data_IF_289266003976
#
_entry.id   IF_289266003976
#
_cell.length_a   1.000
_cell.length_b   1.000
_cell.length_c   1.000
_cell.angle_alpha   90.00
_cell.angle_beta   90.00
_cell.angle_gamma   90.00
#
_symmetry.space_group_name_H-M   'P 1'
#
loop_
_entity.id
_entity.type
_entity.pdbx_description
1 polymer ?
#
# COMPACT_ATOMS: atom_id res chain seq x y z
N UNK A 1 35.51 17.76 40.82
CA UNK A 1 34.37 16.69 41.00
C UNK A 1 33.29 17.25 39.25
N UNK A 2 32.78 18.32 39.45
CA UNK A 2 32.20 19.03 38.08
C UNK A 2 32.40 19.01 37.04
N UNK A 3 34.21 18.78 36.64
CA UNK A 3 34.62 17.95 35.49
C UNK A 3 34.08 16.83 34.98
N UNK A 4 34.22 15.87 36.25
CA UNK A 4 33.78 14.24 36.29
C UNK A 4 32.97 14.46 35.57
N UNK A 5 31.34 14.83 36.35
CA UNK A 5 30.39 14.96 35.86
C UNK A 5 29.65 15.03 34.56
N UNK A 6 30.37 16.41 33.78
CA UNK A 6 30.39 16.44 32.67
C UNK A 6 30.52 15.84 31.41
N UNK A 7 31.88 14.96 32.04
CA UNK A 7 32.31 14.45 30.99
C UNK A 7 31.53 13.15 31.07
N UNK A 8 30.91 12.22 32.07
CA UNK A 8 29.64 11.50 32.43
C UNK A 8 28.40 11.75 31.42
N UNK A 9 27.96 13.09 31.54
CA UNK A 9 26.71 13.85 30.83
C UNK A 9 27.06 13.59 29.63
N UNK A 10 28.50 14.11 29.10
CA UNK A 10 28.71 13.86 27.47
C UNK A 10 28.02 12.44 27.04
N UNK A 11 29.01 11.72 27.65
CA UNK A 11 29.38 10.13 27.02
C UNK A 11 27.93 9.31 27.21
N UNK A 12 26.73 9.97 27.94
CA UNK A 12 25.47 9.34 28.46
C UNK A 12 24.64 9.98 27.31
N UNK A 13 24.64 11.09 26.67
CA UNK A 13 24.68 11.92 26.02
C UNK A 13 25.01 10.96 24.16
N UNK A 14 25.96 10.85 23.90
CA UNK A 14 26.53 9.95 22.79
C UNK A 14 26.23 8.87 22.36
N UNK A 15 26.19 7.91 23.46
CA UNK A 15 25.67 6.66 24.05
C UNK A 15 24.15 6.35 23.87
N UNK A 16 23.53 7.62 24.16
CA UNK A 16 21.80 7.69 24.13
C UNK A 16 21.99 7.34 22.28
N UNK A 17 21.30 5.92 21.99
CA UNK A 17 21.16 5.97 20.94
C UNK A 17 19.53 7.41 20.16
N UNK A 18 20.12 7.82 19.11
CA UNK A 18 19.87 8.44 18.33
C UNK A 18 18.62 7.33 17.52
N UNK A 19 17.71 7.25 18.20
CA UNK A 19 16.80 6.17 17.26
C UNK A 19 16.62 7.08 15.93
N UNK A 20 17.42 6.14 14.85
CA UNK A 20 17.43 6.91 13.67
C UNK A 20 15.91 5.93 13.10
N UNK A 21 14.75 7.26 12.88
CA UNK A 21 13.84 6.63 12.28
C UNK A 21 14.23 6.36 10.95
N UNK A 22 14.61 5.34 10.82
CA UNK A 22 14.55 4.96 9.41
C UNK A 22 12.91 4.70 9.01
N UNK A 23 12.17 5.22 9.49
CA UNK A 23 10.87 5.22 9.03
C UNK A 23 11.16 4.45 7.44
N UNK A 24 11.58 3.01 7.09
CA UNK A 24 11.44 2.57 6.65
C UNK A 24 9.73 2.83 4.98
N UNK A 25 10.69 3.69 3.79
CA UNK A 25 9.55 4.40 3.57
C UNK A 25 9.28 3.28 2.63
N UNK A 26 8.61 2.36 2.32
CA UNK A 26 8.51 1.18 1.84
C UNK A 26 7.15 1.24 0.63
N UNK A 27 7.07 2.41 -0.72
CA UNK A 27 6.09 1.53 -1.50
C UNK A 27 6.53 0.09 -2.30
N UNK A 28 5.08 -0.20 -2.54
CA UNK A 28 5.20 -1.39 -3.23
C UNK A 28 4.07 -1.24 -4.39
N UNK A 29 3.93 -1.69 -5.72
CA UNK A 29 3.24 -2.01 -6.17
C UNK A 29 3.14 -3.18 -6.92
N UNK A 30 1.82 -3.75 -6.69
CA UNK A 30 1.63 -5.29 -6.86
C UNK A 30 0.65 -6.29 -7.83
N UNK A 31 1.05 -6.57 -8.55
CA UNK A 31 -0.64 -6.69 -9.67
C UNK A 31 -0.34 -8.60 -9.46
N UNK A 32 -2.13 -8.98 -9.63
CA UNK A 32 -1.87 -10.56 -8.87
C UNK A 32 -3.00 -10.79 -9.98
N UNK A 33 -3.15 -11.67 -10.67
CA UNK A 33 -4.46 -12.52 -10.81
C UNK A 33 -4.93 -13.47 -10.08
N UNK A 34 -6.33 -13.13 -9.62
CA UNK A 34 -6.80 -14.05 -8.46
C UNK A 34 -7.56 -15.13 -9.35
N UNK A 35 -7.84 -16.71 -8.80
CA UNK A 35 -8.33 -17.84 -8.73
C UNK A 35 -9.78 -17.34 -9.91
N UNK A 36 -10.70 -16.38 -9.73
CA UNK A 36 -11.73 -16.21 -10.03
C UNK A 36 -12.01 -15.25 -11.74
N UNK A 37 -10.40 -15.04 -11.89
CA UNK A 37 -10.24 -14.12 -12.93
C UNK A 37 -10.39 -12.71 -12.92
N UNK A 38 -10.09 -12.17 -12.16
CA UNK A 38 -9.94 -10.65 -11.44
C UNK A 38 -8.79 -10.59 -11.65
N UNK A 39 -8.14 -9.60 -12.19
CA UNK A 39 -7.05 -8.81 -12.08
C UNK A 39 -6.71 -7.58 -11.01
N UNK A 40 -5.92 -7.85 -10.15
CA UNK A 40 -6.09 -6.79 -9.20
C UNK A 40 -4.66 -6.42 -8.88
N UNK A 41 -4.45 -4.81 -9.13
CA UNK A 41 -3.50 -3.66 -8.72
C UNK A 41 -3.12 -3.30 -7.61
N UNK A 42 -2.60 -3.35 -6.58
CA UNK A 42 -2.40 -2.80 -5.52
C UNK A 42 -1.31 -2.07 -5.13
N UNK A 43 -1.42 -0.74 -4.52
CA UNK A 43 -0.56 0.60 -4.13
C UNK A 43 -0.17 0.11 -2.53
N UNK A 44 0.85 -0.05 -2.08
CA UNK A 44 1.22 -0.30 -0.85
C UNK A 44 1.90 0.50 -0.20
N UNK A 45 1.75 1.27 0.80
CA UNK A 45 3.12 2.16 1.79
C UNK A 45 3.26 1.32 3.02
N UNK A 46 4.51 1.45 3.16
CA UNK A 46 4.62 1.02 5.05
C UNK A 46 4.00 -0.08 5.09
N UNK A 47 3.64 -1.18 4.37
CA UNK A 47 3.23 -2.72 4.49
C UNK A 47 1.69 -2.04 4.67
N UNK A 48 1.11 -1.67 4.32
CA UNK A 48 -0.80 -1.37 4.32
C UNK A 48 -0.81 -0.60 2.87
N UNK A 49 -1.70 -1.30 2.16
CA UNK A 49 -2.88 -1.11 1.10
C UNK A 49 -3.25 0.04 1.18
N UNK A 50 -2.66 1.21 0.03
CA UNK A 50 -3.37 2.65 0.25
C UNK A 50 -4.40 3.10 -1.08
N UNK A 51 -4.38 1.93 -1.61
CA UNK A 51 -4.95 2.01 -3.06
C UNK A 51 -5.04 0.38 -3.82
N UNK A 52 -6.26 -0.03 -4.18
CA UNK A 52 -6.40 -1.12 -5.19
C UNK A 52 -7.79 -1.09 -6.02
N UNK A 53 -6.98 -1.60 -7.57
CA UNK A 53 -7.55 -1.50 -8.49
C UNK A 53 -8.15 -3.00 -8.82
N UNK A 54 -9.17 -3.50 -8.87
CA UNK A 54 -9.98 -4.77 -9.65
C UNK A 54 -10.46 -4.13 -10.87
N UNK A 55 -10.18 -5.33 -12.03
CA UNK A 55 -10.50 -5.25 -12.88
C UNK A 55 -10.76 -6.70 -13.23
N UNK A 56 -12.75 -6.64 -13.42
CA UNK A 56 -12.66 -8.06 -13.82
C UNK A 56 -13.45 -8.44 -15.09
N UNK A 57 -12.76 -9.25 -15.75
CA UNK A 57 -12.19 -10.34 -17.26
C UNK A 57 -13.69 -10.44 -17.37
N UNK A 58 -14.86 -11.39 -16.83
CA UNK A 58 -15.75 -11.79 -17.03
C UNK A 58 -16.97 -11.43 -16.14
N UNK A 59 -17.78 -10.99 -16.70
CA UNK A 59 -19.38 -11.13 -15.79
C UNK A 59 -19.12 -10.22 -14.99
N UNK A 60 -20.41 -9.34 -15.18
CA UNK A 60 -20.65 -7.93 -14.37
C UNK A 60 -20.90 -8.89 -12.36
N UNK A 61 -20.01 -8.66 -11.49
CA UNK A 61 -19.94 -8.90 -10.27
C UNK A 61 -20.08 -7.95 -9.54
N UNK A 62 -21.85 -8.03 -8.80
CA UNK A 62 -22.02 -6.95 -7.99
C UNK A 62 -21.10 -6.35 -6.75
N UNK A 63 -20.92 -5.02 -7.16
CA UNK A 63 -19.72 -4.27 -6.33
C UNK A 63 -20.41 -3.96 -5.05
N UNK A 64 -20.33 -5.40 -4.47
CA UNK A 64 -21.53 -5.47 -2.88
C UNK A 64 -20.68 -6.41 -1.95
N UNK A 65 -19.45 -6.49 -2.33
CA UNK A 65 -18.71 -7.70 -1.42
C UNK A 65 -16.81 -7.48 -0.84
N UNK A 66 -16.82 -6.34 -1.15
CA UNK A 66 -15.40 -5.53 -0.73
C UNK A 66 -15.81 -4.86 0.28
N UNK A 67 -15.74 -4.83 1.74
CA UNK A 67 -15.44 -4.08 2.91
C UNK A 67 -14.21 -3.06 3.07
N UNK A 68 -13.40 -3.01 1.73
CA UNK A 68 -12.12 -1.91 1.80
C UNK A 68 -12.73 -0.99 0.89
N UNK A 69 -12.65 0.32 1.69
CA UNK A 69 -12.97 1.33 1.25
C UNK A 69 -12.01 2.12 0.37
N UNK A 70 -10.92 1.55 0.45
CA UNK A 70 -9.33 1.77 -0.74
C UNK A 70 -9.70 1.11 -1.72
N UNK A 71 -10.64 0.74 -2.37
CA UNK A 71 -10.40 -0.48 -3.80
C UNK A 71 -11.41 0.49 -4.58
N UNK A 72 -10.83 0.71 -5.92
CA UNK A 72 -12.00 0.96 -7.24
C UNK A 72 -12.14 -0.20 -8.25
N UNK A 73 -13.20 -0.10 -7.83
CA UNK A 73 -13.85 -1.00 -8.69
C UNK A 73 -14.15 -1.07 -10.33
N UNK A 74 -13.34 -1.48 -11.40
CA UNK A 74 -13.92 -1.41 -12.91
C UNK A 74 -14.42 -2.48 -13.37
N UNK A 75 -15.27 -2.71 -13.89
CA UNK A 75 -16.08 -3.23 -14.76
C UNK A 75 -16.87 -3.57 -15.92
N UNK A 76 -15.40 -3.31 -16.62
CA UNK A 76 -16.37 -2.79 -18.10
C UNK A 76 -16.89 -3.89 -19.00
N UNK A 77 -17.63 -3.36 -19.37
CA UNK A 77 -18.93 -4.19 -20.43
C UNK A 77 -17.88 -4.60 -21.77
N UNK A 78 -17.96 -5.52 -22.09
CA UNK A 78 -17.84 -6.09 -23.18
C UNK A 78 -18.44 -6.31 -24.15
N UNK A 79 -17.99 -5.51 -25.28
CA UNK A 79 -18.28 -4.71 -26.24
C UNK A 79 -17.27 -5.72 -27.79
N UNK A 80 -18.25 -6.27 -28.68
CA UNK A 80 -17.71 -7.09 -29.30
C UNK A 80 -16.31 -7.84 -29.03
N UNK A 81 -16.26 -8.54 -27.62
CA UNK A 81 -14.81 -9.09 -27.33
C UNK A 81 -13.69 -8.24 -26.50
N UNK A 82 -13.91 -7.07 -27.05
CA UNK A 82 -13.11 -5.94 -25.98
C UNK A 82 -13.87 -5.36 -25.13
N UNK A 83 -12.72 -5.39 -23.83
CA UNK A 83 -13.03 -4.32 -22.57
C UNK A 83 -13.46 -3.19 -22.80
N UNK A 84 -14.85 -2.71 -22.73
CA UNK A 84 -14.96 -1.02 -22.56
C UNK A 84 -15.32 -0.72 -21.62
N UNK A 85 -13.76 0.80 -21.08
CA UNK A 85 -13.58 1.46 -20.12
C UNK A 85 -14.23 3.04 -20.03
N UNK A 86 -14.92 3.53 -20.04
CA UNK A 86 -15.91 4.14 -20.15
C UNK A 86 -14.54 5.50 -18.94
N UNK A 87 -14.34 6.30 -19.17
CA UNK A 87 -13.71 7.63 -18.22
C UNK A 87 -14.48 8.73 -18.83
N UNK A 88 -14.95 9.40 -17.47
CA UNK A 88 -15.58 10.83 -17.93
C UNK A 88 -14.33 11.63 -17.22
#
# INVERSE_FOLDING_TARGET
MRRRICVLFMIAVLVWPSAALAADYMVNINVVRQEDGTTCGELWYNNQIIWRLAILADGAKPVSAFHSAKTTFIAPDLVDGLFMIKVE
#
